data_IF_771410835329
#
_entry.id   IF_771410835329
#
_cell.length_a   1.000
_cell.length_b   1.000
_cell.length_c   1.000
_cell.angle_alpha   90.00
_cell.angle_beta   90.00
_cell.angle_gamma   90.00
#
_symmetry.space_group_name_H-M   'P 1'
#
loop_
_entity.id
_entity.type
_entity.pdbx_description
1 polymer ?
#
# COMPACT_ATOMS: atom_id res chain seq x y z
N UNK A 1 11.93 -41.08 -37.38
CA UNK A 1 11.81 -39.04 -36.57
C UNK A 1 12.47 -39.07 -35.20
N UNK A 2 13.56 -38.53 -35.24
CA UNK A 2 14.04 -38.05 -33.74
C UNK A 2 13.49 -36.96 -33.76
N UNK A 3 13.91 -36.92 -32.34
CA UNK A 3 13.30 -36.37 -31.07
C UNK A 3 14.32 -34.72 -31.33
N UNK A 4 13.16 -33.59 -31.33
CA UNK A 4 14.33 -32.14 -31.03
C UNK A 4 13.58 -31.62 -29.60
N UNK A 5 14.76 -31.76 -29.00
CA UNK A 5 14.39 -31.16 -27.56
C UNK A 5 14.98 -29.56 -27.73
N UNK A 6 13.93 -28.53 -27.38
CA UNK A 6 14.48 -27.05 -27.07
C UNK A 6 12.93 -26.49 -26.03
N UNK A 7 14.06 -27.09 -24.60
CA UNK A 7 14.01 -26.55 -23.14
C UNK A 7 14.79 -25.41 -23.27
N UNK A 8 14.77 -24.56 -23.19
CA UNK A 8 14.73 -22.95 -22.78
C UNK A 8 13.44 -22.06 -22.45
N UNK A 9 13.09 -22.17 -21.34
CA UNK A 9 12.94 -22.02 -20.20
C UNK A 9 14.21 -20.38 -20.19
N UNK A 10 13.48 -19.50 -19.98
CA UNK A 10 13.37 -18.25 -19.09
C UNK A 10 11.82 -18.10 -18.89
N UNK A 11 11.05 -18.90 -18.22
CA UNK A 11 9.80 -17.83 -17.75
C UNK A 11 10.29 -17.17 -16.31
N UNK A 12 10.98 -15.93 -16.35
CA UNK A 12 11.28 -15.01 -15.48
C UNK A 12 10.39 -15.34 -14.53
N UNK A 13 10.91 -16.28 -13.41
CA UNK A 13 11.02 -16.05 -12.13
C UNK A 13 10.02 -15.30 -11.52
N UNK A 14 8.47 -14.63 -11.29
CA UNK A 14 8.37 -13.67 -10.11
C UNK A 14 9.13 -14.01 -9.33
N UNK A 15 10.03 -13.06 -9.46
CA UNK A 15 11.10 -12.35 -8.14
C UNK A 15 9.99 -12.25 -7.18
N UNK A 16 9.04 -13.04 -6.00
CA UNK A 16 8.20 -13.38 -5.19
C UNK A 16 8.57 -12.40 -3.96
N UNK A 17 9.24 -11.28 -4.01
CA UNK A 17 9.95 -10.41 -3.21
C UNK A 17 9.12 -9.48 -2.93
N UNK A 18 7.92 -9.56 -4.12
CA UNK A 18 7.22 -7.94 -3.79
C UNK A 18 6.42 -8.14 -2.74
N UNK A 19 7.05 -7.10 -1.50
CA UNK A 19 6.41 -7.10 -0.38
C UNK A 19 4.65 -7.11 -0.83
N UNK A 20 3.97 -7.70 -0.25
CA UNK A 20 2.31 -7.03 -0.56
C UNK A 20 1.98 -6.04 -0.16
N UNK A 21 1.46 -5.51 -1.28
CA UNK A 21 0.70 -4.33 -1.38
C UNK A 21 -0.20 -4.02 -0.09
N UNK A 22 0.30 -2.97 0.56
CA UNK A 22 0.08 -2.59 2.58
C UNK A 22 -1.71 -2.31 1.81
N UNK A 23 -2.64 -3.00 2.72
CA UNK A 23 -3.86 -2.81 2.69
C UNK A 23 -3.94 -1.12 2.85
N UNK A 24 -4.88 -0.24 2.78
CA UNK A 24 -5.48 1.01 3.10
C UNK A 24 -4.84 1.02 4.30
N UNK A 25 -5.73 0.11 4.70
CA UNK A 25 -5.56 -0.01 6.59
C UNK A 25 -4.38 -0.02 7.16
N UNK A 26 -3.67 -0.62 6.73
CA UNK A 26 -1.93 -1.23 7.28
C UNK A 26 -1.07 0.11 6.90
N UNK A 27 -1.23 0.79 5.57
CA UNK A 27 -0.80 1.92 5.14
C UNK A 27 -0.84 2.97 6.01
N UNK A 28 -2.26 2.87 6.93
CA UNK A 28 -2.87 4.49 7.47
C UNK A 28 -1.92 4.20 8.82
N UNK A 29 -2.00 2.51 9.32
CA UNK A 29 -1.57 2.52 10.62
C UNK A 29 0.12 2.75 10.95
N UNK A 30 1.11 2.34 9.83
CA UNK A 30 2.18 2.51 9.52
C UNK A 30 2.50 4.04 9.58
N UNK A 31 1.68 4.85 8.40
CA UNK A 31 1.99 6.44 8.59
C UNK A 31 1.57 7.06 10.03
N UNK A 32 0.71 6.75 11.04
CA UNK A 32 0.21 6.95 12.31
C UNK A 32 0.74 6.65 13.66
N UNK A 33 1.94 5.37 13.21
CA UNK A 33 3.01 5.28 14.07
C UNK A 33 4.01 6.36 13.83
N UNK A 34 4.25 6.29 12.82
CA UNK A 34 4.89 7.49 11.99
C UNK A 34 5.56 8.99 12.34
N UNK A 35 4.23 9.34 12.33
CA UNK A 35 3.99 10.61 12.90
C UNK A 35 4.16 10.75 14.40
N UNK A 36 3.57 10.04 14.83
CA UNK A 36 3.96 9.51 16.47
C UNK A 36 5.18 10.09 16.72
N UNK A 37 6.47 9.34 15.97
CA UNK A 37 7.54 9.35 16.48
C UNK A 37 8.37 11.08 15.72
N UNK A 38 7.87 11.39 14.67
CA UNK A 38 8.12 12.20 14.27
C UNK A 38 7.73 13.84 14.85
N UNK A 39 6.55 13.93 15.24
CA UNK A 39 6.36 14.52 16.51
C UNK A 39 7.34 14.95 18.23
N UNK A 40 8.00 13.98 18.07
CA UNK A 40 8.86 14.31 19.01
C UNK A 40 9.72 14.57 18.98
N UNK A 41 10.60 14.47 17.99
CA UNK A 41 11.41 14.85 17.14
C UNK A 41 11.81 16.18 17.26
N UNK A 42 13.27 16.65 17.93
CA UNK A 42 13.41 18.22 18.16
C UNK A 42 14.09 19.08 17.00
N UNK A 43 14.28 18.08 16.24
CA UNK A 43 14.46 18.71 14.62
C UNK A 43 14.17 18.07 13.78
N UNK A 44 12.71 17.72 13.66
CA UNK A 44 11.81 17.64 12.82
C UNK A 44 11.54 18.78 11.72
N UNK A 45 12.02 17.74 10.22
CA UNK A 45 11.81 18.37 8.58
C UNK A 45 10.15 18.68 9.23
N UNK A 46 9.57 20.13 9.10
CA UNK A 46 8.73 20.55 9.37
C UNK A 46 7.88 20.75 7.49
N UNK A 47 8.88 20.11 6.59
CA UNK A 47 8.45 19.67 5.14
C UNK A 47 8.03 18.61 5.41
N UNK A 48 8.73 17.52 5.51
CA UNK A 48 8.52 15.60 6.07
C UNK A 48 7.17 15.62 6.53
N UNK A 49 6.94 16.69 7.31
CA UNK A 49 5.77 16.29 8.68
C UNK A 49 4.52 16.61 7.71
N UNK A 50 4.90 17.90 6.93
CA UNK A 50 3.36 18.31 6.19
C UNK A 50 2.90 17.42 4.98
N UNK A 51 3.96 16.46 4.41
CA UNK A 51 3.83 15.92 3.43
C UNK A 51 3.23 14.44 3.97
N UNK A 52 3.43 14.22 5.82
CA UNK A 52 3.51 13.00 5.68
C UNK A 52 1.70 13.09 6.69
N UNK A 53 1.32 14.31 7.05
CA UNK A 53 -0.11 14.60 6.87
C UNK A 53 -1.28 14.72 5.98
N UNK A 54 0.09 15.31 4.70
CA UNK A 54 -1.24 14.88 3.62
C UNK A 54 -0.97 13.58 3.09
N UNK A 55 -0.48 12.82 3.24
CA UNK A 55 -0.39 11.49 2.86
C UNK A 55 -1.54 10.41 3.65
N UNK A 56 -1.61 10.79 5.06
CA UNK A 56 -2.57 10.63 5.79
C UNK A 56 -3.98 10.85 5.76
N UNK A 57 -4.24 12.08 5.65
CA UNK A 57 -5.40 12.97 4.99
C UNK A 57 -6.22 11.70 3.61
N UNK A 58 -5.22 11.26 2.70
CA UNK A 58 -5.79 11.06 1.56
C UNK A 58 -6.05 9.80 1.59
N UNK A 59 -5.12 8.56 2.46
CA UNK A 59 -5.15 7.56 3.19
C UNK A 59 -6.81 7.12 3.74
N UNK A 60 -7.00 8.63 4.59
CA UNK A 60 -8.57 8.53 5.17
C UNK A 60 -9.85 8.50 4.48
N UNK A 61 -9.35 9.58 3.45
CA UNK A 61 -10.50 9.82 2.08
C UNK A 61 -11.00 8.22 1.70
N UNK A 62 -9.64 7.50 1.32
CA UNK A 62 -10.23 6.09 0.25
C UNK A 62 -10.66 5.41 1.45
N UNK A 63 -10.09 5.06 2.63
CA UNK A 63 -11.13 4.23 3.33
C UNK A 63 -12.72 4.78 3.63
N UNK A 64 -12.86 5.90 3.81
CA UNK A 64 -14.17 5.94 3.75
C UNK A 64 -15.02 5.90 2.55
N UNK A 65 -14.43 6.38 1.00
CA UNK A 65 -14.73 6.14 -0.03
C UNK A 65 -15.30 4.46 -0.39
N UNK A 66 -14.23 3.30 0.22
CA UNK A 66 -14.01 2.07 0.10
C UNK A 66 -15.55 1.47 0.65
N UNK A 67 -15.64 1.90 2.18
CA UNK A 67 -16.95 1.62 3.49
C UNK A 67 -17.97 2.22 2.90
N UNK A 68 -18.35 3.40 1.60
CA UNK A 68 -19.38 3.95 1.14
C UNK A 68 -19.65 2.84 0.25
N UNK A 69 -19.10 2.52 -0.85
CA UNK A 69 -19.20 1.38 -1.63
C UNK A 69 -19.34 -0.03 -1.38
N UNK A 70 -18.67 -0.42 -0.31
CA UNK A 70 -19.14 -1.85 0.58
C UNK A 70 -20.86 -1.51 0.98
N UNK A 71 -20.80 -0.66 1.63
CA UNK A 71 -22.76 0.22 2.42
C UNK A 71 -23.25 -0.16 0.95
N UNK A 72 -23.29 0.70 -0.12
CA UNK A 72 -24.19 0.68 -1.37
C UNK A 72 -24.18 -0.79 -1.94
N UNK A 73 -22.89 -1.51 -1.91
CA UNK A 73 -23.07 -2.72 -2.69
C UNK A 73 -24.05 -3.70 -1.81
N UNK A 74 -23.93 -3.58 -0.46
CA UNK A 74 -24.55 -4.67 0.48
C UNK A 74 -25.73 -4.04 0.15
N UNK A 75 -26.50 -2.87 -0.09
CA UNK A 75 -28.03 -2.60 0.18
C UNK A 75 -28.39 -3.34 -1.34
N UNK A 76 -27.99 -3.31 -2.41
CA UNK A 76 -28.35 -3.48 -3.69
C UNK A 76 -28.19 -5.39 -4.33
N UNK A 77 -27.76 -6.15 -3.47
CA UNK A 77 -27.95 -7.79 -3.05
C UNK A 77 -29.33 -7.75 -2.30
#
# INVERSE_FOLDING_TARGET
MPQQEEHEDEEAAPSTDAEPPATIYQALNDLKRLLSIKEYEPDGNSMELTILMHIERSLQQQVKLNRSQETLNGWLT
#
